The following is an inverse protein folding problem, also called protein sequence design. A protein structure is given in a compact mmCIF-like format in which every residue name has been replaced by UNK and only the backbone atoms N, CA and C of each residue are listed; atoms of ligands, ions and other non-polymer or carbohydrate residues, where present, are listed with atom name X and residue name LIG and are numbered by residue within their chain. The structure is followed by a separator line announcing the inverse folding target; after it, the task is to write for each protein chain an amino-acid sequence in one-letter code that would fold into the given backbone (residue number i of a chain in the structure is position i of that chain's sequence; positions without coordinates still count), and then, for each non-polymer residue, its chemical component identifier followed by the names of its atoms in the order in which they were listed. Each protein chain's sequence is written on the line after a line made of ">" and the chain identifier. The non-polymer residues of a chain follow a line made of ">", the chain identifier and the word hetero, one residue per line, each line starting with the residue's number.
data_IF_110151169424
#
_entry.id   IF_110151169424
#
_cell.length_a   1.000
_cell.length_b   1.000
_cell.length_c   1.000
_cell.angle_alpha   90.00
_cell.angle_beta   90.00
_cell.angle_gamma   90.00
#
_symmetry.space_group_name_H-M   'P 1'
#
loop_
_entity.id
_entity.type
_entity.pdbx_description
1 polymer ?
#
# COMPACT_ATOMS: atom_id res chain seq x y z
N UNK A 1 2.52 13.17 11.96
CA UNK A 1 1.94 13.16 13.18
C UNK A 1 2.60 13.66 13.83
N UNK A 2 2.11 14.60 14.90
CA UNK A 2 3.05 15.01 16.07
C UNK A 2 2.61 14.42 17.54
N UNK A 3 3.61 14.55 18.11
CA UNK A 3 2.96 14.25 19.57
C UNK A 3 2.36 15.10 20.10
N UNK A 4 2.02 15.14 21.47
CA UNK A 4 1.30 15.82 22.82
C UNK A 4 2.26 16.56 23.12
N UNK A 5 1.66 18.10 23.18
CA UNK A 5 2.76 19.31 24.49
C UNK A 5 3.04 18.39 25.34
N UNK A 6 4.13 18.77 26.31
CA UNK A 6 4.78 18.59 27.52
C UNK A 6 3.37 18.80 28.41
N UNK A 7 3.64 17.50 29.49
CA UNK A 7 2.24 17.44 30.23
C UNK A 7 2.52 18.70 31.46
N UNK A 8 4.25 19.21 31.54
CA UNK A 8 3.69 19.55 32.64
C UNK A 8 3.80 21.12 32.31
N UNK A 9 4.17 22.28 30.94
CA UNK A 9 4.43 22.89 30.75
C UNK A 9 3.75 23.50 29.48
N UNK A 10 3.12 22.59 28.76
CA UNK A 10 2.24 23.00 27.46
C UNK A 10 3.00 23.07 26.75
N UNK A 11 4.05 23.37 26.65
CA UNK A 11 5.25 23.48 25.27
C UNK A 11 5.44 22.18 24.45
N UNK A 12 5.76 22.76 23.12
CA UNK A 12 6.33 21.75 22.19
C UNK A 12 6.66 20.10 22.33
N UNK A 13 6.57 19.26 22.52
CA UNK A 13 7.11 18.18 23.39
C UNK A 13 8.75 17.59 22.86
N UNK A 14 8.81 17.82 21.50
CA UNK A 14 10.16 17.92 21.05
C UNK A 14 11.26 19.54 20.99
N UNK A 15 10.71 20.33 21.61
CA UNK A 15 11.71 21.44 21.93
C UNK A 15 12.93 21.09 22.10
N UNK A 16 13.68 21.25 21.58
CA UNK A 16 15.63 20.98 22.28
C UNK A 16 15.89 21.77 23.01
N UNK A 17 15.29 22.98 23.31
CA UNK A 17 15.43 23.99 24.50
C UNK A 17 15.85 23.94 25.82
N UNK A 18 14.46 22.58 25.86
CA UNK A 18 14.29 22.26 27.11
C UNK A 18 14.76 20.52 27.53
N UNK A 19 15.71 20.54 27.10
CA UNK A 19 16.64 19.06 27.27
C UNK A 19 15.62 17.76 26.09
N UNK A 20 16.40 16.71 26.55
CA UNK A 20 15.92 15.20 26.20
C UNK A 20 14.49 15.34 26.72
N UNK A 21 14.07 14.29 25.94
CA UNK A 21 12.26 14.44 25.89
C UNK A 21 12.01 12.57 26.32
N UNK A 22 11.00 12.59 27.47
CA UNK A 22 10.76 11.32 28.05
C UNK A 22 9.00 11.22 27.85
N UNK A 23 9.20 9.64 27.47
CA UNK A 23 7.70 9.01 27.96
C UNK A 23 7.44 8.59 29.27
N UNK A 24 6.31 8.66 29.43
CA UNK A 24 5.62 8.35 30.79
C UNK A 24 4.31 7.74 30.62
N UNK A 25 4.12 6.09 31.50
CA UNK A 25 2.72 6.00 31.64
C UNK A 25 1.95 6.35 32.71
N UNK A 26 0.90 6.41 32.38
CA UNK A 26 -0.15 6.88 33.60
C UNK A 26 0.44 6.97 34.78
N UNK A 27 0.61 5.82 35.22
CA UNK A 27 1.15 5.40 36.97
C UNK A 27 2.56 6.71 37.03
N UNK A 28 3.09 6.52 36.15
CA UNK A 28 4.48 7.54 36.50
C UNK A 28 3.91 8.95 36.25
N UNK A 29 3.22 9.02 35.00
CA UNK A 29 2.67 10.68 35.42
C UNK A 29 2.15 11.19 36.27
N UNK A 30 1.21 9.97 36.92
CA UNK A 30 0.53 10.59 38.23
C UNK A 30 1.11 10.57 39.57
N UNK A 31 2.59 10.27 39.91
CA UNK A 31 3.83 10.20 40.73
C UNK A 31 4.60 11.26 40.44
N UNK A 32 4.40 12.10 38.98
CA UNK A 32 5.19 13.02 39.00
C UNK A 32 4.48 14.47 38.97
N UNK A 33 3.17 14.15 38.95
CA UNK A 33 2.53 15.34 38.49
C UNK A 33 1.35 16.02 40.21
N UNK A 34 1.07 14.37 41.14
CA UNK A 34 0.97 14.33 42.04
C UNK A 34 -0.84 14.17 41.60
N UNK A 35 -1.28 14.35 40.76
CA UNK A 35 -2.57 14.20 40.40
C UNK A 35 -3.01 12.98 38.90
N UNK A 36 -3.87 12.72 38.50
CA UNK A 36 -3.89 12.09 37.25
C UNK A 36 -3.82 13.20 36.23
N UNK A 37 -3.15 12.77 35.62
CA UNK A 37 -2.54 13.81 34.00
C UNK A 37 -3.52 13.72 33.05
N UNK A 38 -4.03 15.04 32.50
CA UNK A 38 -4.99 15.68 31.99
C UNK A 38 -5.09 14.10 30.49
N UNK A 39 -6.20 13.59 29.71
CA UNK A 39 -5.96 12.21 29.00
C UNK A 39 -5.81 13.63 27.74
N UNK A 40 -6.25 14.82 27.50
CA UNK A 40 -5.96 15.45 26.06
C UNK A 40 -4.98 16.05 25.94
N UNK A 41 -3.90 15.77 27.15
CA UNK A 41 -2.17 15.41 26.80
C UNK A 41 -1.72 14.40 26.29
N UNK A 42 -2.44 13.48 26.04
CA UNK A 42 -2.08 12.14 26.19
C UNK A 42 -1.88 11.63 24.69
N UNK A 43 -1.05 10.19 24.07
CA UNK A 43 -1.20 9.50 22.84
C UNK A 43 -1.64 8.28 23.46
N UNK A 44 -2.72 7.79 22.53
CA UNK A 44 -2.71 6.53 22.61
C UNK A 44 -1.82 5.66 22.10
N UNK A 45 -0.79 4.77 22.30
CA UNK A 45 0.54 3.79 21.71
C UNK A 45 -0.38 2.09 21.53
N UNK A 46 -1.23 1.95 20.49
CA UNK A 46 -2.38 1.20 20.33
C UNK A 46 -1.16 -0.06 19.88
N UNK A 47 -0.23 -0.39 19.63
CA UNK A 47 0.84 -1.16 19.66
C UNK A 47 1.34 -2.31 20.88
N UNK A 48 0.97 -1.13 22.36
CA UNK A 48 0.91 -1.65 23.61
C UNK A 48 -0.47 -1.37 24.21
N UNK A 49 -1.78 -0.80 23.42
CA UNK A 49 -2.95 -0.90 23.97
C UNK A 49 -2.37 0.36 25.27
N UNK A 50 -1.60 1.39 25.59
CA UNK A 50 -1.52 2.02 26.37
C UNK A 50 -1.68 3.97 26.34
N UNK A 51 -2.12 4.27 26.85
CA UNK A 51 -2.03 5.86 26.69
C UNK A 51 0.02 6.06 27.30
N UNK A 52 0.42 7.10 26.66
CA UNK A 52 1.66 8.29 27.23
C UNK A 52 1.63 9.50 27.24
N UNK A 53 2.51 9.71 28.28
CA UNK A 53 2.34 11.15 28.25
C UNK A 53 4.16 11.86 27.78
N UNK A 54 4.31 12.53 27.89
CA UNK A 54 5.72 13.77 27.18
C UNK A 54 5.74 14.85 28.00
N UNK A 55 7.31 14.59 28.49
CA UNK A 55 7.64 15.54 29.73
C UNK A 55 9.42 16.34 29.06
N UNK A 56 9.64 17.41 28.93
CA UNK A 56 10.63 17.87 28.58
C UNK A 56 11.88 17.58 30.25
N UNK A 57 12.95 16.86 29.85
CA UNK A 57 13.74 16.79 30.92
C UNK A 57 13.90 17.62 32.01
N UNK A 58 14.09 19.17 31.27
CA UNK A 58 13.67 20.33 32.41
C UNK A 58 12.99 20.71 33.09
N UNK A 59 11.65 20.04 32.64
CA UNK A 59 10.35 20.48 33.67
C UNK A 59 9.73 18.82 34.22
N UNK A 60 10.21 17.58 34.16
CA UNK A 60 10.54 16.72 35.01
C UNK A 60 11.50 16.13 35.74
N UNK A 61 12.63 16.84 35.81
CA UNK A 61 13.78 16.20 36.23
C UNK A 61 14.16 15.11 35.75
N UNK A 62 13.48 14.38 34.65
CA UNK A 62 13.80 12.81 34.01
C UNK A 62 14.35 12.86 33.40
N UNK A 63 15.65 12.74 33.14
CA UNK A 63 16.38 12.39 31.70
C UNK A 63 16.45 10.84 31.37
N UNK A 64 15.32 10.63 31.08
CA UNK A 64 15.48 8.86 30.33
C UNK A 64 16.58 8.50 29.31
N UNK A 65 17.70 8.50 29.85
CA UNK A 65 18.27 8.03 28.81
C UNK A 65 18.74 6.97 27.66
N UNK A 66 17.17 6.23 28.03
CA UNK A 66 17.30 5.55 27.34
C UNK A 66 15.76 5.32 26.44
N UNK A 67 16.69 4.63 25.28
CA UNK A 67 16.06 4.39 23.69
C UNK A 67 14.87 4.36 23.77
N UNK A 68 14.42 3.20 24.45
CA UNK A 68 13.46 2.84 24.99
C UNK A 68 12.16 3.23 25.75
N UNK A 69 12.40 4.86 25.62
CA UNK A 69 11.60 5.79 26.81
C UNK A 69 11.45 6.65 26.33
N UNK A 70 12.29 7.41 25.04
CA UNK A 70 12.33 8.61 24.35
C UNK A 70 11.08 8.93 23.78
N UNK A 71 10.77 10.47 23.85
CA UNK A 71 9.92 10.78 22.69
C UNK A 71 9.62 10.33 21.38
N UNK A 72 10.69 10.54 21.34
CA UNK A 72 11.03 9.70 19.29
C UNK A 72 11.11 8.32 19.37
N UNK A 73 10.82 7.44 20.17
CA UNK A 73 11.08 6.24 19.79
C UNK A 73 9.46 5.78 19.75
N UNK A 74 8.71 6.71 20.45
CA UNK A 74 7.15 6.31 20.92
C UNK A 74 6.58 7.15 19.55
N UNK A 75 7.00 8.35 19.19
CA UNK A 75 6.77 8.82 17.77
C UNK A 75 7.00 7.64 16.66
N UNK A 76 8.51 7.18 16.15
CA UNK A 76 8.59 6.20 15.76
C UNK A 76 7.84 5.08 15.77
N UNK A 77 6.90 4.78 16.88
CA UNK A 77 6.26 3.03 16.90
C UNK A 77 5.28 3.81 16.00
N UNK A 78 4.27 4.94 16.84
CA UNK A 78 3.03 5.44 16.24
C UNK A 78 3.24 5.66 14.69
N UNK A 79 4.23 6.18 13.85
CA UNK A 79 4.80 6.19 13.11
C UNK A 79 5.02 4.67 12.39
N UNK A 80 4.66 3.40 12.23
CA UNK A 80 5.20 2.30 12.19
C UNK A 80 3.74 1.96 12.42
N UNK A 81 2.97 2.02 12.87
CA UNK A 81 1.49 1.92 13.38
C UNK A 81 0.64 2.21 12.06
N UNK A 82 0.59 3.77 12.09
CA UNK A 82 -0.08 4.19 11.23
C UNK A 82 0.39 3.52 9.78
N UNK A 83 1.78 3.35 9.01
CA UNK A 83 1.74 3.13 8.20
C UNK A 83 1.52 1.51 8.28
N UNK A 84 1.25 0.82 8.93
CA UNK A 84 0.01 -0.54 8.87
C UNK A 84 -1.03 -0.72 8.73
N UNK A 85 -1.30 0.44 9.56
CA UNK A 85 -2.83 0.63 9.35
C UNK A 85 -3.19 1.08 7.90
N UNK A 86 -1.92 2.53 7.54
CA UNK A 86 -2.93 2.80 6.08
C UNK A 86 -1.92 1.56 5.11
N UNK A 87 -1.35 0.40 5.39
CA UNK A 87 -0.94 -1.04 4.30
C UNK A 87 -2.15 -1.51 4.53
N UNK A 88 -2.92 -1.94 5.69
CA UNK A 88 -4.02 -2.79 5.89
C UNK A 88 -5.33 -1.92 5.56
N UNK A 89 -5.50 -0.91 5.47
CA UNK A 89 -6.89 -0.08 4.99
C UNK A 89 -6.18 0.50 3.93
N UNK A 90 -5.00 0.58 3.32
CA UNK A 90 -4.80 0.73 1.84
C UNK A 90 -5.93 -0.35 1.09
N UNK A 91 -7.00 0.34 0.28
CA UNK A 91 -7.40 -0.79 -0.71
C UNK A 91 -6.36 -2.06 -0.86
N UNK A 92 -6.52 -2.88 -0.20
CA UNK A 92 -5.80 -4.79 -1.01
C UNK A 92 -6.24 -4.37 -2.35
N UNK A 93 -5.52 -4.34 -3.02
CA UNK A 93 -5.60 -4.60 -4.73
C UNK A 93 -6.84 -5.82 -4.80
N UNK A 94 -8.08 -5.79 -4.24
CA UNK A 94 -9.36 -6.69 -4.42
C UNK A 94 -9.67 -5.13 -6.23
N UNK A 95 -8.83 -5.48 -6.63
CA UNK A 95 -8.75 -5.46 -8.17
C UNK A 95 -8.08 -5.34 -8.95
N UNK A 96 -6.53 -6.35 -8.70
CA UNK A 96 -5.97 -6.95 -9.67
C UNK A 96 -5.46 -8.38 -9.44
N UNK A 97 -6.66 -9.06 -9.63
CA UNK A 97 -6.48 -10.26 -10.17
C UNK A 97 -7.20 -9.83 -11.67
N UNK A 98 -6.29 -10.13 -12.83
CA UNK A 98 -7.00 -10.75 -13.86
C UNK A 98 -6.60 -9.00 -15.09
N UNK A 99 -5.87 -8.35 -14.57
CA UNK A 99 -5.04 -7.53 -15.99
C UNK A 99 -4.13 -8.00 -16.31
N UNK A 100 -4.31 -8.44 -17.48
CA UNK A 100 -3.05 -8.77 -18.72
C UNK A 100 -2.14 -8.06 -19.16
N UNK A 101 -0.42 -7.55 -18.63
CA UNK A 101 -0.13 -6.51 -18.96
C UNK A 101 0.99 -7.01 -20.09
N UNK A 102 1.17 -5.83 -21.06
CA UNK A 102 2.58 -5.65 -22.54
C UNK A 102 3.71 -6.49 -21.18
N UNK A 103 4.42 -7.40 -21.94
CA UNK A 103 5.08 -7.65 -21.10
C UNK A 103 5.01 -9.21 -20.68
N UNK A 104 4.00 -9.43 -20.08
CA UNK A 104 3.93 -10.83 -19.76
C UNK A 104 4.21 -11.97 -19.92
N UNK A 105 4.71 -13.09 -19.78
CA UNK A 105 4.70 -14.26 -20.53
C UNK A 105 3.33 -15.35 -20.73
N UNK A 106 3.30 -16.13 -21.44
CA UNK A 106 2.01 -17.19 -21.36
C UNK A 106 1.75 -17.68 -20.16
N UNK A 107 2.92 -18.33 -19.49
CA UNK A 107 2.48 -18.72 -18.73
C UNK A 107 2.29 -18.03 -17.43
N UNK A 108 2.22 -16.62 -17.77
CA UNK A 108 2.08 -15.56 -16.11
C UNK A 108 0.59 -15.18 -16.74
N UNK A 109 0.06 -15.54 -18.33
CA UNK A 109 -1.49 -14.67 -18.72
C UNK A 109 -2.18 -16.24 -17.85
N UNK A 110 -1.79 -17.04 -18.85
CA UNK A 110 -2.49 -18.67 -17.85
C UNK A 110 -2.96 -19.12 -16.43
N UNK A 111 -1.78 -17.89 -15.65
CA UNK A 111 -2.04 -18.45 -14.09
C UNK A 111 -2.65 -17.51 -13.52
N UNK A 112 -3.06 -16.36 -14.79
CA UNK A 112 -4.56 -14.69 -14.38
C UNK A 112 -5.39 -15.24 -14.47
N UNK A 113 -5.54 -15.69 -16.05
CA UNK A 113 -6.98 -15.40 -16.50
C UNK A 113 -7.39 -17.12 -17.03
N UNK A 114 -6.36 -18.06 -16.75
CA UNK A 114 -6.71 -19.39 -17.01
C UNK A 114 -6.53 -19.79 -18.55
N UNK A 115 -7.05 -20.81 -18.90
CA UNK A 115 -6.62 -21.00 -20.82
C UNK A 115 -8.08 -20.13 -21.23
N UNK A 116 -7.40 -19.67 -22.39
CA UNK A 116 -8.28 -18.98 -22.99
C UNK A 116 -9.23 -19.75 -23.61
N UNK A 117 -10.60 -19.11 -24.23
CA UNK A 117 -11.52 -20.13 -25.24
C UNK A 117 -10.85 -20.20 -26.34
N UNK A 118 -10.21 -19.18 -27.14
CA UNK A 118 -9.71 -20.04 -28.40
C UNK A 118 -8.06 -18.83 -28.40
N UNK A 119 -7.27 -19.79 -29.50
CA UNK A 119 -5.70 -19.52 -29.58
C UNK A 119 -5.95 -19.57 -30.83
N UNK A 120 -5.86 -18.37 -31.77
CA UNK A 120 -5.33 -18.45 -33.02
C UNK A 120 -4.18 -17.42 -33.32
N UNK A 121 -3.56 -18.02 -34.54
CA UNK A 121 -2.24 -17.58 -35.13
C UNK A 121 -2.58 -16.30 -35.93
N UNK A 122 -1.77 -15.39 -36.35
CA UNK A 122 -1.72 -14.66 -37.12
C UNK A 122 -2.51 -14.65 -38.78
N UNK A 123 -1.81 -16.09 -39.02
CA UNK A 123 -2.43 -16.26 -40.13
C UNK A 123 -3.80 -16.87 -40.23
N UNK A 124 -4.59 -17.50 -39.69
CA UNK A 124 -5.90 -17.91 -39.06
C UNK A 124 -6.58 -16.69 -38.69
N UNK A 125 -6.48 -15.55 -37.78
CA UNK A 125 -6.84 -14.78 -38.22
C UNK A 125 -6.81 -13.69 -39.26
N UNK A 126 -6.00 -13.50 -39.88
CA UNK A 126 -6.30 -12.84 -41.02
C UNK A 126 -7.41 -13.86 -42.23
N UNK A 127 -7.00 -15.17 -41.62
CA UNK A 127 -7.81 -15.88 -42.59
C UNK A 127 -9.27 -16.02 -42.63
N UNK A 128 -9.48 -15.48 -41.43
CA UNK A 128 -11.42 -15.14 -41.08
C UNK A 128 -12.07 -13.59 -41.19
N UNK A 129 -10.91 -13.26 -41.40
CA UNK A 129 -11.05 -11.46 -41.99
C UNK A 129 -11.89 -11.59 -43.12
N UNK A 130 -11.80 -12.09 -44.40
CA UNK A 130 -12.21 -12.13 -45.49
C UNK A 130 -11.04 -11.68 -46.45
N UNK A 131 -9.93 -11.87 -47.00
CA UNK A 131 -9.44 -11.88 -48.08
C UNK A 131 -9.44 -10.33 -49.13
N UNK A 132 -9.24 -9.30 -47.94
CA UNK A 132 -9.19 -7.80 -48.49
C UNK A 132 -7.70 -7.38 -47.60
N UNK A 133 -7.03 -7.76 -47.36
CA UNK A 133 -5.17 -6.89 -47.19
C UNK A 133 -4.05 -7.86 -46.91
N UNK A 134 -3.94 -8.74 -48.01
CA UNK A 134 -2.76 -9.27 -47.65
C UNK A 134 -1.40 -8.96 -47.97
N UNK A 135 -1.71 -7.95 -48.41
CA UNK A 135 0.02 -7.24 -48.97
C UNK A 135 -0.01 -6.23 -48.39
N UNK A 136 0.82 -6.08 -47.08
CA UNK A 136 2.21 -5.75 -46.17
C UNK A 136 2.31 -6.37 -45.20
N UNK A 137 1.83 -7.08 -44.51
CA UNK A 137 2.46 -7.71 -43.15
C UNK A 137 3.44 -8.61 -42.73
N UNK A 138 4.55 -8.20 -42.31
CA UNK A 138 5.95 -9.14 -42.13
C UNK A 138 5.43 -10.30 -40.99
N UNK A 139 5.78 -11.63 -41.57
CA UNK A 139 5.76 -12.57 -40.90
C UNK A 139 6.04 -12.54 -39.99
N UNK A 140 4.97 -11.91 -38.73
CA UNK A 140 5.60 -12.00 -37.54
C UNK A 140 4.68 -13.19 -36.92
N UNK A 141 5.70 -14.38 -35.76
CA UNK A 141 4.81 -15.50 -35.08
C UNK A 141 3.58 -14.22 -33.97
N UNK A 142 2.89 -13.57 -34.53
CA UNK A 142 2.05 -13.18 -33.40
C UNK A 142 0.93 -14.08 -32.91
N UNK A 143 0.59 -14.50 -32.09
CA UNK A 143 -0.64 -15.25 -31.40
C UNK A 143 -1.34 -14.42 -30.80
N UNK A 144 -2.67 -14.69 -31.09
CA UNK A 144 -4.03 -14.22 -30.27
C UNK A 144 -4.68 -15.17 -29.44
N UNK A 145 -4.85 -14.43 -28.35
CA UNK A 145 -5.85 -15.89 -27.04
C UNK A 145 -6.82 -14.34 -26.75
N UNK A 146 -7.72 -15.27 -26.99
CA UNK A 146 -9.16 -14.69 -26.99
C UNK A 146 -10.11 -15.08 -25.60
N UNK A 147 -10.38 -14.20 -24.77
CA UNK A 147 -10.53 -14.96 -23.18
C UNK A 147 -12.22 -13.94 -23.04
N UNK A 148 -13.16 -14.75 -23.19
CA UNK A 148 -14.53 -14.62 -23.02
C UNK A 148 -15.33 -14.49 -21.54
N UNK A 149 -15.74 -13.11 -20.91
CA UNK A 149 -16.49 -12.58 -19.54
C UNK A 149 -15.40 -12.57 -19.12
N UNK A 150 -14.12 -11.80 -19.44
CA UNK A 150 -12.86 -11.83 -18.45
C UNK A 150 -12.52 -10.36 -18.46
N UNK A 151 -12.18 -9.28 -17.72
CA UNK A 151 -13.18 -9.01 -16.85
C UNK A 151 -14.89 -9.65 -16.97
N UNK A 152 -15.20 -9.64 -15.81
CA UNK A 152 -17.38 -9.79 -16.10
C UNK A 152 -18.17 -9.31 -17.18
N UNK A 153 -18.38 -9.26 -18.16
CA UNK A 153 -18.95 -9.01 -18.90
C UNK A 153 -18.03 -8.22 -20.40
N UNK A 154 -17.00 -9.00 -20.40
CA UNK A 154 -16.35 -8.36 -21.40
C UNK A 154 -15.65 -9.59 -22.19
N UNK A 155 -15.19 -9.12 -23.62
CA UNK A 155 -14.20 -9.94 -23.96
C UNK A 155 -12.72 -9.31 -24.19
N UNK A 156 -11.96 -10.21 -23.82
CA UNK A 156 -10.69 -9.65 -23.79
C UNK A 156 -9.76 -10.39 -25.16
N UNK A 157 -8.69 -9.72 -25.62
CA UNK A 157 -8.11 -10.60 -26.56
C UNK A 157 -6.70 -9.76 -26.25
N UNK A 158 -5.78 -11.32 -26.11
CA UNK A 158 -4.30 -10.87 -25.72
C UNK A 158 -3.65 -11.42 -26.97
N UNK A 159 -2.69 -10.51 -27.16
CA UNK A 159 -1.33 -10.16 -28.54
C UNK A 159 -0.52 -10.95 -27.67
N UNK A 160 0.28 -11.67 -28.27
CA UNK A 160 1.83 -12.37 -28.12
C UNK A 160 2.58 -12.29 -29.26
N UNK A 161 3.38 -11.75 -28.93
CA UNK A 161 4.97 -11.87 -30.05
C UNK A 161 6.02 -11.85 -29.63
N UNK A 162 7.00 -13.02 -29.58
CA UNK A 162 8.06 -13.59 -29.16
C UNK A 162 7.82 -13.95 -27.87
N UNK A 163 6.57 -14.75 -27.74
CA UNK A 163 6.50 -14.85 -26.43
C UNK A 163 6.19 -13.77 -25.41
N UNK A 164 5.68 -13.02 -25.57
CA UNK A 164 5.56 -11.57 -24.50
C UNK A 164 3.98 -11.12 -24.94
N UNK A 165 3.46 -10.64 -24.21
CA UNK A 165 1.72 -9.62 -24.58
C UNK A 165 2.65 -8.14 -24.65
N UNK A 166 2.16 -8.36 -26.50
CA UNK A 166 2.63 -6.62 -26.85
C UNK A 166 1.08 -5.75 -26.58
N UNK A 167 -0.20 -6.32 -26.66
CA UNK A 167 -0.96 -5.52 -26.66
C UNK A 167 -2.18 -6.32 -26.19
N UNK A 168 -3.54 -5.86 -25.30
CA UNK A 168 -4.14 -6.34 -24.38
C UNK A 168 -6.04 -5.49 -25.53
N UNK A 169 -6.56 -5.85 -25.82
CA UNK A 169 -7.82 -5.18 -26.34
C UNK A 169 -9.24 -5.50 -25.37
N UNK A 170 -9.67 -5.12 -24.64
CA UNK A 170 -10.64 -5.30 -24.14
C UNK A 170 -11.76 -4.05 -24.40
N UNK A 171 -12.83 -4.23 -25.92
CA UNK A 171 -13.34 -3.52 -26.21
C UNK A 171 -14.68 -2.94 -25.22
N UNK A 172 -14.95 -1.90 -25.10
CA UNK A 172 -15.92 -1.53 -23.94
C UNK A 172 -17.26 -2.31 -24.70
N UNK A 173 -18.18 -2.68 -24.33
CA UNK A 173 -19.20 -3.61 -24.60
C UNK A 173 -20.39 -2.06 -24.04
N UNK A 174 -20.55 -1.60 -24.80
CA UNK A 174 -21.92 -0.18 -24.53
C UNK A 174 -22.74 -1.13 -24.30
N UNK A 175 -23.39 -1.26 -22.71
CA UNK A 175 -24.75 -1.29 -22.66
C UNK A 175 -25.08 -0.20 -22.19
#
# INVERSE_FOLDING_TARGET
>A
MSLPPCVVCGGYALDTRYGFTSTFDEAQATEMLGHPPPEALSVFDPGVRKRFWVGHETCTGFSLRTRKRSAEELLERLRRYRQRELAASAPRRSGQRGVVQVGMSPEQVLRLLGPPHERVTLREYLARMGDKGILQFEPSDDEYWLYSGVPSGHDTEVTFRNARVVRVQTPRTNT
#
